data_IF_852067550806
#
_entry.id   IF_852067550806
#
_cell.length_a   1.000
_cell.length_b   1.000
_cell.length_c   1.000
_cell.angle_alpha   90.00
_cell.angle_beta   90.00
_cell.angle_gamma   90.00
#
_symmetry.space_group_name_H-M   'P 1'
#
loop_
_entity.id
_entity.type
_entity.pdbx_description
1 polymer ?
#
# COMPACT_ATOMS: atom_id res chain seq x y z
N UNK A 1 7.34 -14.17 25.79
CA UNK A 1 5.67 -14.47 25.26
C UNK A 1 5.17 -13.17 24.52
N UNK A 2 3.93 -12.50 25.02
CA UNK A 2 3.67 -11.70 24.37
C UNK A 2 4.84 -10.41 24.80
N UNK A 3 5.34 -9.88 25.24
CA UNK A 3 6.23 -8.79 25.61
C UNK A 3 7.08 -8.39 24.37
N UNK A 4 7.37 -9.98 24.50
CA UNK A 4 9.06 -9.85 23.77
C UNK A 4 8.41 -10.16 22.47
N UNK A 5 7.00 -10.67 21.47
CA UNK A 5 6.19 -10.11 20.41
C UNK A 5 5.96 -8.91 20.40
N UNK A 6 5.85 -7.98 20.71
CA UNK A 6 5.59 -6.40 20.76
C UNK A 6 6.68 -5.85 20.82
N UNK A 7 8.27 -6.02 21.72
CA UNK A 7 8.89 -5.20 21.45
C UNK A 7 9.86 -5.86 19.91
N UNK A 8 9.85 -6.68 19.27
CA UNK A 8 10.07 -7.17 18.01
C UNK A 8 9.38 -6.19 17.00
N UNK A 9 7.94 -6.77 17.17
CA UNK A 9 6.75 -6.55 16.38
C UNK A 9 7.23 -4.26 16.16
N UNK A 10 7.64 -4.01 17.39
CA UNK A 10 8.07 -2.55 17.45
C UNK A 10 9.00 -2.33 16.61
N UNK A 11 10.16 -3.04 17.12
CA UNK A 11 11.60 -2.53 16.73
C UNK A 11 11.65 -2.78 14.47
N UNK A 12 10.55 -3.88 14.08
CA UNK A 12 10.46 -3.66 12.93
C UNK A 12 9.91 -2.98 12.16
N UNK A 13 8.77 -2.36 12.67
CA UNK A 13 7.71 -1.47 12.62
C UNK A 13 8.79 -0.15 12.35
N UNK A 14 9.49 0.44 13.65
CA UNK A 14 10.59 1.45 13.45
C UNK A 14 11.12 1.69 12.62
N UNK A 15 12.17 0.44 11.84
CA UNK A 15 13.22 0.48 11.14
C UNK A 15 12.45 0.47 9.74
N UNK A 16 11.38 0.34 9.58
CA UNK A 16 10.59 0.49 8.25
C UNK A 16 10.08 1.76 7.85
N UNK A 17 9.53 2.28 9.36
CA UNK A 17 9.14 3.77 9.54
C UNK A 17 9.78 4.87 9.17
N UNK A 18 10.50 4.91 9.42
CA UNK A 18 12.02 5.65 9.57
C UNK A 18 12.79 5.33 8.05
N UNK A 19 12.55 4.39 7.38
CA UNK A 19 13.68 3.92 5.74
C UNK A 19 12.65 3.65 5.02
N UNK A 20 11.29 4.62 4.59
CA UNK A 20 10.11 4.03 3.83
C UNK A 20 10.81 3.70 2.51
N UNK A 21 10.01 2.56 1.87
CA UNK A 21 10.73 2.39 0.39
C UNK A 21 9.81 3.26 -0.86
N UNK A 22 10.24 3.20 -1.74
CA UNK A 22 9.81 4.16 -2.67
C UNK A 22 10.13 3.85 -4.01
N UNK A 23 8.43 3.53 -4.35
CA UNK A 23 8.71 3.08 -6.46
C UNK A 23 9.38 1.48 -6.64
N UNK A 24 8.69 0.82 -5.84
CA UNK A 24 8.94 -0.73 -5.45
C UNK A 24 8.33 -1.41 -6.83
N UNK A 25 7.60 -0.61 -7.97
CA UNK A 25 7.25 -1.32 -9.21
C UNK A 25 7.05 -0.29 -10.16
N UNK A 26 6.50 -0.86 -11.29
CA UNK A 26 5.71 0.25 -12.18
C UNK A 26 4.44 -0.38 -12.75
N UNK A 27 3.72 0.68 -13.26
CA UNK A 27 2.23 0.63 -13.59
C UNK A 27 2.27 -0.76 -14.86
N UNK A 28 3.37 -0.55 -15.59
CA UNK A 28 3.29 -1.67 -17.21
C UNK A 28 3.80 -3.19 -16.66
N UNK A 29 3.93 -3.15 -15.38
CA UNK A 29 4.34 -4.77 -14.83
C UNK A 29 3.16 -4.84 -14.46
N UNK A 30 1.78 -4.51 -14.35
CA UNK A 30 0.56 -4.98 -13.80
C UNK A 30 -0.75 -5.44 -15.15
N UNK A 31 -1.02 -6.39 -15.33
CA UNK A 31 -2.03 -6.58 -16.24
C UNK A 31 -3.37 -6.12 -15.39
N UNK A 32 -4.60 -4.77 -15.78
CA UNK A 32 -5.33 -4.72 -15.25
C UNK A 32 -6.67 -5.69 -15.62
N UNK A 33 -7.26 -6.32 -14.77
CA UNK A 33 -8.42 -7.31 -14.82
C UNK A 33 -9.78 -7.09 -14.65
N UNK A 34 -10.34 -6.28 -13.49
CA UNK A 34 -11.59 -5.66 -12.94
C UNK A 34 -11.77 -4.67 -11.94
N UNK A 35 -12.35 -3.83 -11.63
CA UNK A 35 -12.70 -3.23 -10.62
C UNK A 35 -13.51 -3.70 -9.39
N UNK A 36 -12.61 -3.68 -8.12
CA UNK A 36 -13.21 -4.47 -6.99
C UNK A 36 -13.99 -3.45 -6.39
N UNK A 37 -13.53 -1.86 -6.44
CA UNK A 37 -14.32 -0.94 -5.21
C UNK A 37 -13.67 0.52 -5.98
N UNK A 38 -14.83 1.27 -6.01
CA UNK A 38 -14.74 2.55 -6.46
C UNK A 38 -15.03 3.37 -4.98
N UNK A 39 -14.29 4.44 -4.52
CA UNK A 39 -14.34 5.81 -3.62
C UNK A 39 -13.83 7.12 -4.69
N UNK A 40 -14.36 8.09 -3.24
CA UNK A 40 -14.50 9.25 -3.97
C UNK A 40 -13.66 9.98 -4.67
N UNK A 41 -11.72 9.49 -4.32
CA UNK A 41 -10.69 10.11 -4.42
C UNK A 41 -9.60 8.80 -5.67
N UNK A 42 -10.39 7.57 -5.81
CA UNK A 42 -9.78 6.20 -6.45
C UNK A 42 -10.52 5.72 -6.72
N UNK A 43 -10.10 4.21 -6.48
CA UNK A 43 -10.48 2.84 -7.00
C UNK A 43 -9.74 1.70 -6.94
N UNK A 44 -10.08 0.63 -6.27
CA UNK A 44 -9.26 -0.80 -5.99
C UNK A 44 -9.73 -1.52 -7.40
N UNK A 45 -8.77 -2.22 -7.95
CA UNK A 45 -8.35 -3.00 -9.37
C UNK A 45 -7.85 -4.10 -8.63
N UNK A 46 -8.32 -5.39 -9.45
CA UNK A 46 -7.77 -6.90 -9.50
C UNK A 46 -7.10 -6.30 -10.44
N UNK A 47 -5.31 -6.95 -10.35
CA UNK A 47 -4.55 -6.73 -11.04
C UNK A 47 -3.21 -7.85 -11.59
N UNK A 48 -2.90 -8.58 -12.22
CA UNK A 48 -1.64 -9.71 -12.09
C UNK A 48 -0.43 -8.96 -12.57
N UNK A 49 0.13 -9.10 -11.79
CA UNK A 49 1.76 -8.91 -12.09
C UNK A 49 2.35 -10.21 -13.69
N UNK A 50 2.85 -9.52 -14.34
CA UNK A 50 2.84 -10.14 -15.74
C UNK A 50 4.03 -10.84 -15.34
N UNK A 51 5.12 -11.04 -14.27
CA UNK A 51 5.87 -11.67 -14.49
C UNK A 51 5.97 -12.57 -13.61
N UNK A 52 5.21 -12.79 -12.47
CA UNK A 52 5.06 -13.44 -11.88
C UNK A 52 3.30 -14.32 -11.84
N UNK A 53 3.09 -13.89 -11.90
CA UNK A 53 1.19 -14.55 -12.56
C UNK A 53 -0.07 -14.08 -10.84
N UNK A 54 1.18 -13.61 -10.16
CA UNK A 54 0.55 -13.19 -8.98
C UNK A 54 -0.71 -11.92 -8.84
N UNK A 55 -2.22 -12.17 -8.29
CA UNK A 55 -3.13 -11.20 -8.53
C UNK A 55 -2.78 -10.26 -6.87
N UNK A 56 -2.85 -8.96 -7.29
CA UNK A 56 -3.12 -8.24 -6.35
C UNK A 56 -4.53 -7.15 -6.01
N UNK A 57 -4.37 -6.42 -5.29
CA UNK A 57 -5.75 -5.40 -5.30
C UNK A 57 -4.76 -4.02 -4.98
N UNK A 58 -4.51 -3.27 -6.53
CA UNK A 58 -4.49 -2.33 -6.88
C UNK A 58 -5.36 -1.22 -6.48
N UNK A 59 -4.44 0.02 -5.03
CA UNK A 59 -5.49 1.46 -5.20
C UNK A 59 -5.02 2.12 -6.08
N UNK A 60 -5.62 3.02 -6.48
CA UNK A 60 -5.50 3.91 -7.52
C UNK A 60 -5.69 5.47 -6.91
N UNK A 61 -5.37 6.01 -6.80
CA UNK A 61 -5.58 7.78 -6.04
C UNK A 61 -5.43 8.43 -7.22
N UNK A 62 -6.20 9.38 -7.43
CA UNK A 62 -6.17 10.57 -8.16
C UNK A 62 -5.64 11.73 -7.95
N UNK A 63 -4.43 12.22 -8.15
CA UNK A 63 -3.90 12.84 -7.53
C UNK A 63 -4.58 14.72 -7.23
N UNK A 64 -5.42 14.70 -8.09
CA UNK A 64 -6.29 16.05 -8.23
C UNK A 64 -6.97 16.14 -7.55
N UNK A 65 -7.90 14.92 -7.14
CA UNK A 65 -8.54 14.76 -6.14
C UNK A 65 -8.48 15.10 -4.80
N UNK A 66 -7.57 14.12 -4.54
CA UNK A 66 -6.58 13.84 -3.60
C UNK A 66 -6.01 15.16 -2.89
N UNK A 67 -6.06 16.34 -3.65
CA UNK A 67 -5.39 17.36 -3.27
C UNK A 67 -7.32 18.32 -3.07
N UNK A 68 -7.56 18.41 -3.75
CA UNK A 68 -9.14 19.23 -3.32
C UNK A 68 -9.98 19.23 -2.33
N UNK A 69 -10.04 17.70 -2.01
CA UNK A 69 -10.44 17.08 -1.02
C UNK A 69 -9.45 17.13 0.46
N UNK A 70 -8.11 17.61 0.14
CA UNK A 70 -7.64 17.94 1.24
C UNK A 70 -7.49 16.78 2.05
N UNK A 71 -6.92 15.82 1.39
CA UNK A 71 -6.61 14.64 1.52
C UNK A 71 -4.93 13.69 1.37
N UNK A 72 -4.16 15.09 1.31
CA UNK A 72 -2.56 14.97 0.98
C UNK A 72 -1.86 13.97 2.21
N UNK A 73 -2.61 14.58 3.46
CA UNK A 73 -1.56 14.32 4.58
C UNK A 73 -2.06 12.56 4.88
N UNK A 74 -3.48 12.40 4.93
CA UNK A 74 -4.26 11.11 4.91
C UNK A 74 -3.35 9.70 4.17
N UNK A 75 -3.06 10.42 2.66
CA UNK A 75 -2.66 9.17 1.93
C UNK A 75 -1.11 8.91 2.49
N UNK A 76 -0.09 9.98 2.54
CA UNK A 76 1.09 9.79 3.05
C UNK A 76 1.04 8.85 4.22
N UNK A 77 0.15 9.31 5.41
CA UNK A 77 -0.32 8.44 6.43
C UNK A 77 -0.36 6.94 5.99
N UNK A 78 -1.45 6.93 5.17
CA UNK A 78 -1.99 5.54 4.47
C UNK A 78 -0.36 4.43 4.11
N UNK A 79 0.30 5.32 3.09
CA UNK A 79 1.21 4.34 2.61
C UNK A 79 1.97 4.32 3.23
N UNK A 80 2.81 5.20 4.44
CA UNK A 80 3.39 4.99 5.10
C UNK A 80 3.56 4.38 6.30
N UNK A 81 2.38 3.93 6.92
CA UNK A 81 1.87 3.33 7.87
C UNK A 81 1.85 0.86 7.56
N UNK A 82 1.09 1.36 6.05
CA UNK A 82 0.57 -0.17 6.00
C UNK A 82 2.52 -0.56 4.94
N UNK A 83 3.27 0.12 4.92
CA UNK A 83 4.75 -0.38 4.14
C UNK A 83 5.47 -0.68 5.32
N UNK A 84 4.98 -0.60 7.09
CA UNK A 84 5.75 -0.64 8.10
C UNK A 84 5.13 -1.72 9.20
N UNK A 85 3.86 -1.89 8.92
CA UNK A 85 2.61 -2.71 9.58
C UNK A 85 3.21 -4.23 9.18
N UNK A 86 3.01 -4.89 9.95
CA UNK A 86 3.47 -6.79 9.58
C UNK A 86 2.24 -7.00 10.77
N UNK A 87 1.08 -8.14 10.38
CA UNK A 87 0.41 -8.57 11.02
C UNK A 87 -0.85 -9.63 10.75
N UNK A 88 -1.30 -10.55 11.17
CA UNK A 88 -1.69 -11.65 10.59
C UNK A 88 -2.92 -11.56 10.03
N UNK A 89 -4.03 -10.25 10.42
CA UNK A 89 -5.57 -9.37 10.02
C UNK A 89 -5.37 -8.44 9.17
N UNK A 90 -4.37 -7.83 8.90
CA UNK A 90 -3.53 -6.93 8.52
C UNK A 90 -3.33 -6.88 6.98
N UNK A 91 -3.91 -6.79 5.52
CA UNK A 91 -3.53 -6.34 4.67
C UNK A 91 -1.90 -5.51 4.18
N UNK A 92 -1.32 -6.30 3.30
CA UNK A 92 -0.08 -6.20 2.88
C UNK A 92 0.21 -5.43 2.04
N UNK A 93 1.30 -4.12 2.24
CA UNK A 93 1.53 -3.37 1.22
C UNK A 93 2.78 -3.88 0.38
N UNK A 94 2.32 -4.51 -0.47
CA UNK A 94 3.35 -5.43 -1.40
C UNK A 94 4.23 -4.38 -2.89
N UNK A 95 3.97 -2.98 -3.26
CA UNK A 95 3.98 -2.32 -4.28
C UNK A 95 3.25 -1.12 -3.81
N UNK A 96 4.74 -0.16 -3.87
CA UNK A 96 3.90 1.45 -4.28
C UNK A 96 4.49 2.12 -5.05
N UNK A 97 4.27 3.39 -5.93
CA UNK A 97 4.80 3.64 -7.23
C UNK A 97 3.87 5.36 -7.18
N UNK A 98 4.52 6.31 -8.00
CA UNK A 98 3.60 7.43 -8.02
C UNK A 98 3.09 7.75 -9.55
#
# INVERSE_FOLDING_TARGET
AVKEFLARAKEDFLKKWENPAQNTASLEQFERIRTLGTGSFGRVMLVRHKDSGHHYAMKILDKQKVVKLKQIEHTLNEKRILQAVTFPFLVRLEYSFK
#
